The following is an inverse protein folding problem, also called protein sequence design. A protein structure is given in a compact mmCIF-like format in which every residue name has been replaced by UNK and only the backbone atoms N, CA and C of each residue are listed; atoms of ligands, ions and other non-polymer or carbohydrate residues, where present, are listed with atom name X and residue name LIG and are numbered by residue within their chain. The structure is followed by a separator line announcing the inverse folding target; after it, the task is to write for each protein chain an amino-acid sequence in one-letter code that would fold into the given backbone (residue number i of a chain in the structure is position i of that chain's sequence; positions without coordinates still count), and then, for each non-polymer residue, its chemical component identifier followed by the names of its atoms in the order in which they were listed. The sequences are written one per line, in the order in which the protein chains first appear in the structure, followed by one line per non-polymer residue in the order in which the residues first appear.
data_IF_714132791077
#
_entry.id   IF_714132791077
#
_cell.length_a   1.000
_cell.length_b   1.000
_cell.length_c   1.000
_cell.angle_alpha   90.00
_cell.angle_beta   90.00
_cell.angle_gamma   90.00
#
_symmetry.space_group_name_H-M   'P 1'
#
loop_
_entity.id
_entity.type
_entity.pdbx_description
1 polymer ?
#
# COMPACT_ATOMS: atom_id res chain seq x y z
N UNK A 1 1.41 21.69 6.42
CA UNK A 1 -0.06 22.16 6.08
C UNK A 1 -1.17 21.39 6.77
N UNK A 2 -2.34 22.13 7.25
CA UNK A 2 -3.30 21.71 8.01
C UNK A 2 -4.09 20.20 6.64
N UNK A 3 -4.50 19.55 7.50
CA UNK A 3 -4.74 18.03 6.75
C UNK A 3 -6.44 18.79 6.82
N UNK A 4 -7.24 18.80 5.65
CA UNK A 4 -8.72 18.31 4.86
C UNK A 4 -8.94 17.29 5.81
N UNK A 5 -10.36 17.70 5.71
CA UNK A 5 -11.63 16.17 5.71
C UNK A 5 -11.26 15.73 4.35
N UNK A 6 -10.95 14.19 4.43
CA UNK A 6 -10.90 13.47 3.32
C UNK A 6 -9.77 13.46 1.99
N UNK A 7 -8.62 14.20 2.60
CA UNK A 7 -7.26 14.05 1.71
C UNK A 7 -6.39 13.30 2.25
N UNK A 8 -6.29 12.51 2.95
CA UNK A 8 -6.04 10.99 3.29
C UNK A 8 -6.46 9.95 2.46
N UNK A 9 -7.94 10.18 2.39
CA UNK A 9 -8.83 8.92 1.57
C UNK A 9 -8.27 9.59 0.13
N UNK A 10 -8.31 10.75 -0.47
CA UNK A 10 -7.36 10.90 -1.68
C UNK A 10 -6.33 10.64 -1.96
N UNK A 11 -4.95 10.96 -0.87
CA UNK A 11 -3.87 10.70 -1.02
C UNK A 11 -3.73 9.20 -1.64
N UNK A 12 -4.91 8.08 -0.76
CA UNK A 12 -4.47 6.18 -0.52
C UNK A 12 -5.49 6.23 -1.97
N UNK A 13 -6.07 6.74 -2.82
CA UNK A 13 -6.62 6.91 -4.04
C UNK A 13 -5.65 6.70 -5.00
N UNK A 14 -4.63 7.80 -4.33
CA UNK A 14 -3.50 8.41 -5.46
C UNK A 14 -2.59 7.15 -5.44
N UNK A 15 -2.17 6.69 -4.34
CA UNK A 15 -1.37 5.76 -4.22
C UNK A 15 -1.80 4.26 -4.81
N UNK A 16 -3.49 3.56 -4.49
CA UNK A 16 -3.47 2.58 -5.42
C UNK A 16 -3.29 3.16 -6.63
N UNK A 17 -4.13 4.58 -7.36
CA UNK A 17 -3.29 4.63 -9.05
C UNK A 17 -1.98 4.38 -9.21
N UNK A 18 -1.02 4.46 -8.72
CA UNK A 18 0.48 4.17 -8.45
C UNK A 18 1.14 2.98 -8.47
N UNK A 19 0.17 2.17 -7.42
CA UNK A 19 0.41 0.75 -7.45
C UNK A 19 -0.15 -0.22 -8.70
N UNK A 20 -1.33 0.61 -9.32
CA UNK A 20 -1.86 -0.10 -10.34
C UNK A 20 -1.81 0.09 -12.04
N UNK A 21 -0.61 1.62 -11.88
CA UNK A 21 -0.44 2.14 -13.33
C UNK A 21 0.59 0.80 -13.97
N UNK A 22 0.65 0.87 -15.46
CA UNK A 22 1.59 0.03 -15.80
C UNK A 22 2.80 1.33 -16.48
N UNK A 23 4.00 1.13 -15.78
CA UNK A 23 5.01 1.76 -16.42
C UNK A 23 6.31 0.92 -16.68
N UNK A 24 7.06 1.61 -17.66
CA UNK A 24 8.28 0.76 -17.85
C UNK A 24 9.45 0.77 -16.50
N UNK A 25 9.58 2.18 -15.88
CA UNK A 25 10.08 2.04 -14.66
C UNK A 25 10.08 1.75 -13.43
N UNK A 26 9.12 0.86 -13.41
CA UNK A 26 8.43 -0.14 -12.14
C UNK A 26 9.36 -1.44 -11.83
N UNK A 27 10.17 -1.84 -12.91
CA UNK A 27 11.37 -2.65 -12.53
C UNK A 27 12.38 -2.20 -12.10
N UNK A 28 12.62 -0.70 -11.80
CA UNK A 28 14.14 -0.35 -11.43
C UNK A 28 13.88 0.15 -9.56
N UNK A 29 14.85 -0.08 -9.00
CA UNK A 29 14.45 0.24 -7.44
C UNK A 29 14.18 1.98 -7.44
N UNK A 30 14.82 2.59 -8.02
CA UNK A 30 15.01 3.78 -7.83
C UNK A 30 13.40 4.87 -7.94
N UNK A 31 12.58 4.00 -8.97
CA UNK A 31 10.97 4.38 -9.01
C UNK A 31 10.19 3.96 -7.45
N UNK A 32 10.81 2.86 -7.20
CA UNK A 32 9.98 2.67 -5.51
C UNK A 32 10.58 3.47 -4.67
N UNK A 33 11.86 3.44 -4.66
CA UNK A 33 12.42 4.62 -3.42
C UNK A 33 11.61 5.49 -3.72
N UNK A 34 11.45 6.60 -4.54
CA UNK A 34 10.96 7.72 -5.26
C UNK A 34 9.41 7.68 -4.47
N UNK A 35 8.74 6.69 -4.21
CA UNK A 35 7.11 6.39 -4.20
C UNK A 35 7.14 6.58 -2.65
N UNK A 36 8.23 5.82 -2.82
CA UNK A 36 8.12 5.67 -0.82
C UNK A 36 8.14 6.64 -0.22
N UNK A 37 9.14 7.71 -0.93
CA UNK A 37 9.33 8.89 -0.42
C UNK A 37 8.15 9.87 -0.71
N UNK A 38 7.79 9.46 -1.70
CA UNK A 38 6.05 10.60 -1.55
C UNK A 38 5.66 10.21 -0.59
N UNK A 39 4.94 9.00 0.02
CA UNK A 39 3.51 8.26 0.08
C UNK A 39 3.72 8.13 1.99
N UNK A 40 5.06 7.58 2.68
CA UNK A 40 5.37 7.06 3.40
C UNK A 40 6.18 8.06 4.51
N UNK A 41 6.05 8.42 5.45
CA UNK A 41 7.27 8.78 6.65
C UNK A 41 7.81 8.28 6.98
N UNK A 42 9.50 8.85 7.16
CA UNK A 42 10.43 8.25 7.46
C UNK A 42 10.12 6.62 8.50
N UNK A 43 9.43 7.37 9.58
CA UNK A 43 9.03 6.23 10.39
C UNK A 43 7.91 5.33 10.25
N UNK A 44 7.39 5.28 9.10
CA UNK A 44 6.19 4.64 9.09
C UNK A 44 6.98 2.58 8.82
N UNK A 45 5.72 2.47 9.32
CA UNK A 45 5.16 0.77 9.64
C UNK A 45 4.00 0.21 8.20
N UNK A 46 4.54 -0.32 7.74
CA UNK A 46 3.86 -1.27 6.89
C UNK A 46 3.25 -2.28 7.50
N UNK A 47 2.26 -2.63 8.02
CA UNK A 47 1.45 -3.69 8.43
C UNK A 47 0.70 -4.57 7.44
N UNK A 48 0.67 -5.85 6.99
CA UNK A 48 -0.23 -6.65 6.09
C UNK A 48 -0.19 -8.31 6.35
N UNK A 49 -1.36 -8.81 6.55
CA UNK A 49 -1.15 -10.29 6.48
C UNK A 49 -2.02 -11.00 4.69
N UNK A 50 -1.06 -11.84 4.87
CA UNK A 50 -1.24 -13.04 3.30
C UNK A 50 -2.02 -13.93 3.51
N UNK A 51 -3.31 -14.03 3.25
CA UNK A 51 -4.02 -14.80 3.44
C UNK A 51 -4.20 -16.13 2.32
N UNK A 52 -4.09 -17.28 2.13
CA UNK A 52 -4.24 -18.36 1.09
C UNK A 52 -5.57 -18.39 0.94
N UNK A 53 -5.77 -18.37 -0.37
CA UNK A 53 -7.25 -18.54 -0.84
C UNK A 53 -8.21 -19.54 -0.39
N UNK A 54 -8.87 -19.63 -0.03
CA UNK A 54 -10.15 -21.01 0.76
C UNK A 54 -9.42 -21.18 1.61
N UNK A 55 -8.73 -20.84 2.78
CA UNK A 55 -8.20 -21.80 3.79
C UNK A 55 -7.54 -20.54 5.16
N UNK A 56 -8.79 -20.11 5.34
CA UNK A 56 -8.70 -19.46 6.50
C UNK A 56 -7.41 -19.38 7.95
N UNK A 57 -7.20 -20.80 7.91
CA UNK A 57 -6.07 -21.22 8.87
C UNK A 57 -4.74 -20.78 8.58
N UNK A 58 -4.31 -20.27 7.59
CA UNK A 58 -3.16 -20.08 7.33
C UNK A 58 -3.06 -18.72 6.91
N UNK A 59 -2.87 -17.68 7.79
CA UNK A 59 -2.91 -16.40 8.18
C UNK A 59 -1.06 -15.85 8.52
N UNK A 60 -0.58 -15.54 7.48
CA UNK A 60 0.84 -14.88 7.79
C UNK A 60 1.33 -12.97 8.26
N UNK A 61 1.26 -12.60 9.40
CA UNK A 61 1.32 -11.85 9.11
C UNK A 61 2.66 -10.82 8.96
N UNK A 62 2.89 -9.74 8.46
CA UNK A 62 4.39 -9.19 7.78
C UNK A 62 4.12 -7.69 8.62
N UNK A 63 5.58 -7.44 8.96
CA UNK A 63 5.47 -5.82 9.44
C UNK A 63 7.26 -5.30 8.58
N UNK A 64 6.40 -4.63 7.77
CA UNK A 64 7.86 -3.91 7.20
C UNK A 64 7.92 -2.09 7.15
N UNK A 65 8.88 -1.93 7.44
CA UNK A 65 9.09 -0.46 7.63
C UNK A 65 10.22 0.40 6.71
N UNK A 66 9.89 1.51 6.33
CA UNK A 66 10.36 2.41 5.55
C UNK A 66 11.97 2.10 4.62
N UNK A 67 12.75 1.28 5.36
CA UNK A 67 13.72 0.89 4.73
C UNK A 67 13.66 -0.45 3.68
N UNK A 68 12.80 -1.13 4.00
CA UNK A 68 12.82 -2.26 3.25
C UNK A 68 11.51 -1.92 1.79
N UNK A 69 10.61 -1.31 2.11
CA UNK A 69 9.23 -0.66 1.12
C UNK A 69 9.49 -0.98 -0.24
N UNK A 70 10.59 0.14 -0.89
CA UNK A 70 11.06 -0.07 -2.15
C UNK A 70 11.45 -1.15 -2.56
N UNK A 71 12.04 -2.29 -2.04
CA UNK A 71 12.29 -3.27 -2.50
C UNK A 71 11.25 -4.77 -2.28
N UNK A 72 10.62 -4.29 -1.06
CA UNK A 72 8.82 -5.86 -1.50
C UNK A 72 8.33 -4.60 -2.34
N UNK A 73 8.06 -3.48 -2.91
CA UNK A 73 7.00 -3.47 -4.41
C UNK A 73 7.84 -3.75 -5.07
N UNK A 74 9.50 -3.55 -5.37
CA UNK A 74 9.72 -4.32 -6.58
C UNK A 74 10.16 -5.47 -6.65
N UNK A 75 10.19 -6.55 -5.60
CA UNK A 75 10.39 -8.11 -5.73
C UNK A 75 8.73 -8.49 -6.30
N UNK A 76 7.60 -7.79 -5.61
CA UNK A 76 6.14 -8.17 -5.91
C UNK A 76 6.01 -7.71 -7.58
N UNK A 77 6.50 -6.39 -7.85
CA UNK A 77 6.16 -6.44 -9.49
C UNK A 77 6.66 -7.34 -10.35
N UNK A 78 8.27 -7.97 -10.17
CA UNK A 78 9.25 -8.86 -10.51
C UNK A 78 8.69 -10.45 -10.29
N UNK A 79 8.02 -10.71 -9.47
CA UNK A 79 7.65 -12.26 -9.25
C UNK A 79 6.00 -11.62 -10.39
N UNK A 80 5.63 -10.92 -11.08
CA UNK A 80 4.85 -11.06 -12.24
C UNK A 80 3.46 -10.46 -11.46
N UNK A 81 3.72 -9.84 -10.50
CA UNK A 81 2.21 -8.65 -10.31
C UNK A 81 2.45 -7.60 -11.02
N UNK A 82 1.48 -7.48 -11.68
CA UNK A 82 1.19 -7.02 -12.99
C UNK A 82 0.65 -5.36 -12.53
N UNK A 83 -0.38 -5.66 -11.60
CA UNK A 83 -0.71 -4.42 -10.52
C UNK A 83 -1.35 -4.76 -9.54
N UNK A 84 -1.20 -4.01 -8.47
CA UNK A 84 -1.76 -3.95 -7.12
C UNK A 84 -2.86 -2.93 -7.05
N UNK A 85 -3.74 -2.92 -6.28
CA UNK A 85 -5.02 -2.26 -5.73
C UNK A 85 -5.29 -1.93 -4.49
N UNK A 86 -5.75 -0.98 -4.13
CA UNK A 86 -6.33 -0.71 -2.77
C UNK A 86 -8.20 -0.49 -2.90
N UNK A 87 -8.61 -1.24 -2.39
CA UNK A 87 -10.10 -1.06 -1.93
C UNK A 87 -10.36 -0.40 -0.81
N UNK A 88 -11.27 0.51 -0.68
CA UNK A 88 -11.69 1.55 0.08
C UNK A 88 -13.16 1.50 0.15
N UNK A 89 -13.63 0.13 0.22
CA UNK A 89 -15.16 0.53 0.20
C UNK A 89 -15.45 0.72 1.79
N UNK A 90 -16.19 1.73 2.07
CA UNK A 90 -16.88 2.25 3.15
C UNK A 90 -15.69 2.77 4.24
N UNK A 91 -14.88 3.30 3.89
CA UNK A 91 -13.71 3.69 4.36
C UNK A 91 -13.97 5.32 5.24
N UNK A 92 -13.31 5.52 5.98
CA UNK A 92 -14.09 6.80 7.18
C UNK A 92 -12.90 7.33 7.25
N UNK A 93 -12.85 8.78 6.87
CA UNK A 93 -11.77 9.09 7.48
C UNK A 93 -11.65 9.99 8.72
N UNK A 94 -11.26 10.27 9.71
CA UNK A 94 -11.31 11.34 10.75
C UNK A 94 -10.24 12.14 11.17
N UNK A 95 -10.42 13.25 11.13
CA UNK A 95 -9.47 14.12 11.97
C UNK A 95 -8.67 13.94 13.39
N UNK A 96 -7.50 14.02 13.55
CA UNK A 96 -6.67 13.40 15.41
C UNK A 96 -6.31 14.73 15.75
N UNK A 97 -6.24 15.71 14.55
CA UNK A 97 -5.59 17.01 15.04
C UNK A 97 -4.98 17.41 13.64
N UNK A 98 -5.22 19.18 13.37
CA UNK A 98 -5.26 19.91 12.05
C UNK A 98 -4.12 19.19 11.28
N UNK A 99 -3.20 18.24 12.02
CA UNK A 99 -1.77 17.94 11.06
C UNK A 99 -1.79 16.43 10.68
N UNK A 100 -2.80 16.06 11.20
CA UNK A 100 -2.93 14.22 11.59
C UNK A 100 -4.41 13.44 10.95
N UNK A 101 -4.67 12.90 10.20
CA UNK A 101 -5.84 12.08 9.93
C UNK A 101 -5.38 10.84 9.67
N UNK A 102 -6.41 10.41 9.96
CA UNK A 102 -6.71 8.52 10.35
C UNK A 102 -7.94 7.86 9.17
N UNK A 103 -7.36 6.82 8.22
CA UNK A 103 -8.63 6.36 7.79
C UNK A 103 -8.66 5.31 7.95
N UNK A 104 -9.78 5.01 8.41
CA UNK A 104 -10.12 3.23 8.70
C UNK A 104 -10.93 2.74 7.43
N UNK A 105 -10.73 1.20 7.33
CA UNK A 105 -11.10 0.60 6.62
C UNK A 105 -12.02 -0.50 6.97
N UNK A 106 -13.41 -1.38 7.18
CA UNK A 106 -13.48 -2.32 7.75
C UNK A 106 -13.09 -3.72 6.64
N UNK A 107 -13.36 -3.58 5.70
CA UNK A 107 -12.78 -4.43 4.34
C UNK A 107 -11.68 -4.06 3.21
N UNK A 108 -10.67 -3.44 4.28
CA UNK A 108 -9.46 -3.30 3.35
C UNK A 108 -8.69 -4.68 2.66
N UNK A 109 -8.66 -4.64 1.57
CA UNK A 109 -8.21 -5.79 0.53
C UNK A 109 -7.30 -5.21 -0.05
N UNK A 110 -6.45 -5.93 -0.31
CA UNK A 110 -5.08 -5.63 -1.06
C UNK A 110 -4.79 -6.40 -1.87
N UNK A 111 -5.61 -6.71 -3.24
CA UNK A 111 -5.54 -7.66 -4.62
C UNK A 111 -4.01 -7.19 -5.47
N UNK A 112 -3.21 -8.13 -5.65
CA UNK A 112 -2.37 -8.24 -6.32
C UNK A 112 -2.99 -9.65 -7.49
N UNK A 113 -2.70 -9.11 -8.54
CA UNK A 113 -3.15 -10.06 -9.63
C UNK A 113 -2.40 -11.57 -10.04
N UNK A 114 -1.05 -11.28 -9.27
CA UNK A 114 -0.32 -12.71 -9.23
C UNK A 114 0.90 -12.62 -8.12
N UNK A 115 0.05 -12.88 -6.38
CA UNK A 115 1.57 -12.80 -5.74
C UNK A 115 1.60 -14.23 -5.19
N UNK A 116 2.71 -15.38 -6.16
CA UNK A 116 3.16 -15.98 -5.72
C UNK A 116 4.28 -15.92 -4.93
N UNK A 117 4.30 -15.90 -3.92
CA UNK A 117 5.72 -15.99 -2.99
C UNK A 117 6.52 -17.35 -2.99
N UNK A 118 6.87 -17.57 -4.01
CA UNK A 118 7.84 -18.69 -3.91
C UNK A 118 8.70 -18.86 -2.54
#
# INVERSE_FOLDING_TARGET
MPVGLGQGLVRLLQFSRVLSAENLTKHQLSHWESVVKDYFTPTAIMKFTLWKDNQRNEAKPFEIGVPIQPRFFLVTTQSGVKSMTLSLDGARARLLSQHHAVVECVAQMMNGSRLRLQ
#
